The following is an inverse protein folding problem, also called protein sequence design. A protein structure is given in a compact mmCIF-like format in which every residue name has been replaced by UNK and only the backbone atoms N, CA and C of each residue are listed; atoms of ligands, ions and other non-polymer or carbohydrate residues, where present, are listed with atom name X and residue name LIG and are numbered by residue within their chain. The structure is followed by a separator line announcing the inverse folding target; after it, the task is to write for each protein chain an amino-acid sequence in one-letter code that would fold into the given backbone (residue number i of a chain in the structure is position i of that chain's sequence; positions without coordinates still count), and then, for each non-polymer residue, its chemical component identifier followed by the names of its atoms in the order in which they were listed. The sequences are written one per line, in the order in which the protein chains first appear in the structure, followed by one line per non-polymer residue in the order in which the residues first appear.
data_IF_504458761720
#
_entry.id   IF_504458761720
#
_cell.length_a   1.000
_cell.length_b   1.000
_cell.length_c   1.000
_cell.angle_alpha   90.00
_cell.angle_beta   90.00
_cell.angle_gamma   90.00
#
_symmetry.space_group_name_H-M   'P 1'
#
loop_
_entity.id
_entity.type
_entity.pdbx_description
1 polymer ?
#
# COMPACT_ATOMS: atom_id res chain seq x y z
N UNK A 1 -48.09 -7.43 61.00
CA UNK A 1 -46.80 -6.85 60.46
C UNK A 1 -46.17 -5.54 61.25
N UNK A 2 -46.30 -4.87 62.03
CA UNK A 2 -45.89 -3.87 62.69
C UNK A 2 -45.02 -4.20 63.33
N UNK A 3 -45.44 -5.77 64.18
CA UNK A 3 -44.37 -6.75 65.66
C UNK A 3 -43.06 -7.35 65.00
N UNK A 4 -43.59 -7.61 63.38
CA UNK A 4 -42.19 -7.80 62.80
C UNK A 4 -40.94 -6.81 62.69
N UNK A 5 -41.65 -5.59 61.66
CA UNK A 5 -40.44 -4.60 61.86
C UNK A 5 -39.74 -3.82 63.09
N UNK A 6 -40.03 -4.00 64.30
CA UNK A 6 -39.71 -3.10 65.46
C UNK A 6 -38.90 -4.51 66.15
N UNK A 7 -38.95 -5.81 65.81
CA UNK A 7 -37.99 -6.62 66.04
C UNK A 7 -36.71 -6.85 65.54
N UNK A 8 -36.65 -6.97 63.98
CA UNK A 8 -35.94 -6.24 63.18
C UNK A 8 -34.87 -5.16 63.89
N UNK A 9 -35.55 -4.18 64.06
CA UNK A 9 -35.02 -2.79 64.05
C UNK A 9 -34.27 -2.99 65.72
N UNK A 10 -34.84 -3.55 66.76
CA UNK A 10 -34.19 -4.10 68.10
C UNK A 10 -32.92 -5.37 67.72
N UNK A 11 -33.39 -5.72 67.09
CA UNK A 11 -32.26 -6.67 66.91
C UNK A 11 -30.52 -6.04 65.46
N UNK A 12 -30.81 -4.92 64.97
CA UNK A 12 -29.81 -4.40 64.05
C UNK A 12 -29.82 -3.21 64.52
N UNK A 13 -30.19 -3.09 65.06
CA UNK A 13 -29.61 -1.47 65.59
C UNK A 13 -30.06 -0.12 64.53
N UNK A 14 -30.35 1.21 64.77
CA UNK A 14 -30.09 2.28 63.88
C UNK A 14 -28.63 2.48 63.17
N UNK A 15 -28.01 1.36 64.19
CA UNK A 15 -26.15 2.17 63.07
C UNK A 15 -26.17 1.57 61.78
N UNK A 16 -25.27 2.42 61.13
CA UNK A 16 -25.07 2.45 59.80
C UNK A 16 -23.96 1.41 59.52
N UNK A 17 -24.02 -0.12 59.35
CA UNK A 17 -23.24 -0.94 59.40
C UNK A 17 -22.36 -1.39 57.82
N UNK A 18 -22.92 0.36 56.96
CA UNK A 18 -22.66 0.57 55.80
C UNK A 18 -21.49 1.43 55.57
N UNK A 19 -20.98 1.55 56.83
CA UNK A 19 -20.07 3.06 57.27
C UNK A 19 -18.29 2.73 56.64
N UNK A 20 -17.99 3.00 55.53
CA UNK A 20 -16.36 2.79 55.28
C UNK A 20 -15.58 3.07 56.11
N UNK A 21 -14.46 2.32 56.81
CA UNK A 21 -13.27 3.21 57.45
C UNK A 21 -12.94 3.79 56.92
N UNK A 22 -12.92 4.81 57.66
CA UNK A 22 -11.81 6.10 57.44
C UNK A 22 -10.94 6.54 56.40
N UNK A 23 -10.43 6.69 55.09
CA UNK A 23 -9.76 6.29 54.11
C UNK A 23 -9.38 5.34 53.57
N UNK A 24 -10.76 4.46 53.78
CA UNK A 24 -11.10 3.60 52.89
C UNK A 24 -10.43 3.77 51.11
N UNK A 25 -11.01 4.58 50.71
CA UNK A 25 -11.12 4.84 49.48
C UNK A 25 -9.70 5.89 48.88
N UNK A 26 -8.62 6.08 49.92
CA UNK A 26 -7.72 6.94 49.43
C UNK A 26 -6.55 6.05 49.17
N UNK A 27 -6.64 4.48 49.99
CA UNK A 27 -5.56 3.92 49.01
C UNK A 27 -6.16 3.09 47.94
N UNK A 28 -7.31 3.46 47.30
CA UNK A 28 -8.29 2.71 46.86
C UNK A 28 -7.32 2.65 45.76
N UNK A 29 -6.59 3.41 44.75
CA UNK A 29 -5.88 4.03 43.63
C UNK A 29 -4.57 2.81 43.56
N UNK A 30 -3.81 3.27 44.69
CA UNK A 30 -2.70 2.62 44.58
C UNK A 30 -2.71 0.88 44.90
N UNK A 31 -3.81 0.51 45.27
CA UNK A 31 -4.09 -0.82 45.42
C UNK A 31 -4.26 -1.24 44.19
N UNK A 32 -5.20 -0.26 43.34
CA UNK A 32 -5.61 -0.61 42.11
C UNK A 32 -4.62 -0.58 41.01
N UNK A 33 -3.95 0.52 40.52
CA UNK A 33 -2.24 0.16 40.04
C UNK A 33 -1.38 -0.69 40.31
N UNK A 34 -1.44 -0.92 41.10
CA UNK A 34 -0.33 -2.19 41.98
C UNK A 34 -0.70 -3.86 41.47
N UNK A 35 -1.90 -3.93 41.23
CA UNK A 35 -2.73 -4.72 40.30
C UNK A 35 -2.89 -5.08 38.58
N UNK A 36 -2.31 -3.82 38.35
CA UNK A 36 -2.35 -3.55 37.01
C UNK A 36 -0.54 -4.43 36.69
N UNK A 37 -0.95 -4.95 35.70
CA UNK A 37 0.20 -5.64 34.97
C UNK A 37 0.93 -4.14 34.68
N UNK A 38 2.32 -4.53 34.64
CA UNK A 38 3.24 -2.91 34.59
C UNK A 38 3.33 -2.84 33.20
N UNK A 39 2.17 -1.55 32.70
CA UNK A 39 2.19 -0.96 31.94
C UNK A 39 3.08 -1.37 31.08
N UNK A 40 2.94 -2.27 30.48
CA UNK A 40 4.16 -2.67 29.17
C UNK A 40 4.90 -1.77 27.96
N UNK A 41 5.80 -0.72 28.94
CA UNK A 41 6.81 -0.23 28.29
C UNK A 41 7.30 -1.70 27.11
N UNK A 42 7.14 -1.44 26.22
CA UNK A 42 7.77 -2.30 24.94
C UNK A 42 8.98 -2.69 24.96
N UNK A 43 9.87 -2.83 26.20
CA UNK A 43 11.11 -3.29 26.10
C UNK A 43 11.08 -4.81 26.16
N UNK A 44 10.38 -5.22 25.55
CA UNK A 44 10.78 -6.38 24.50
C UNK A 44 11.97 -5.66 23.89
N UNK A 45 12.67 -6.26 24.37
CA UNK A 45 14.43 -6.24 23.59
C UNK A 45 13.83 -7.32 22.31
N UNK A 46 13.47 -6.05 21.46
CA UNK A 46 13.74 -6.83 19.81
C UNK A 46 14.91 -7.03 19.37
N UNK A 47 15.30 -7.81 19.50
CA UNK A 47 16.66 -8.59 19.18
C UNK A 47 16.69 -8.43 18.00
N UNK A 48 17.15 -7.15 17.68
CA UNK A 48 17.86 -6.68 16.44
C UNK A 48 18.25 -7.57 15.61
N UNK A 49 17.31 -8.70 14.91
CA UNK A 49 18.48 -9.02 13.99
C UNK A 49 18.50 -8.19 12.88
N UNK A 50 19.84 -7.60 12.86
CA UNK A 50 20.12 -6.43 12.14
C UNK A 50 21.58 -6.54 11.70
N UNK A 51 22.42 -8.45 11.01
CA UNK A 51 23.63 -8.70 11.00
C UNK A 51 23.88 -9.35 9.46
N UNK A 52 23.09 -9.45 8.71
CA UNK A 52 23.00 -9.93 6.85
C UNK A 52 23.05 -8.50 6.42
N UNK A 53 21.99 -7.51 6.51
CA UNK A 53 21.52 -6.48 5.65
C UNK A 53 22.90 -5.84 5.57
N UNK A 54 24.06 -5.54 6.51
CA UNK A 54 25.49 -5.02 6.00
C UNK A 54 26.09 -5.64 5.20
N UNK A 55 26.07 -7.21 5.21
CA UNK A 55 27.12 -7.80 4.12
C UNK A 55 26.85 -7.49 2.85
N UNK A 56 25.41 -7.81 2.77
CA UNK A 56 24.64 -7.14 1.14
C UNK A 56 24.71 -5.68 0.60
N UNK A 57 25.15 -4.73 1.77
CA UNK A 57 25.25 -3.53 0.99
C UNK A 57 26.15 -2.87 -0.08
N UNK A 58 27.84 -3.74 0.28
CA UNK A 58 28.20 -3.66 -0.86
C UNK A 58 28.05 -3.99 -2.11
N UNK A 59 27.11 -4.91 -2.32
CA UNK A 59 26.60 -6.10 -3.11
C UNK A 59 25.66 -4.57 -3.61
N UNK A 60 25.12 -4.11 -3.54
CA UNK A 60 24.09 -3.31 -3.94
C UNK A 60 24.76 -2.33 -5.08
N UNK A 61 26.16 -1.66 -4.82
CA UNK A 61 27.28 -0.91 -5.90
C UNK A 61 27.17 -2.26 -7.17
N UNK A 62 27.75 -3.09 -6.86
CA UNK A 62 27.69 -4.37 -8.02
C UNK A 62 26.52 -4.16 -8.72
N UNK A 63 25.15 -4.37 -8.38
CA UNK A 63 23.87 -4.52 -8.96
C UNK A 63 23.79 -3.50 -9.67
N UNK A 64 23.86 -1.90 -9.04
CA UNK A 64 23.55 -0.55 -9.73
C UNK A 64 24.97 -0.81 -11.50
N UNK A 65 25.55 -1.09 -11.24
CA UNK A 65 27.20 -1.44 -12.24
C UNK A 65 26.27 -2.11 -13.19
N UNK A 66 25.92 -3.07 -12.91
CA UNK A 66 25.68 -4.54 -13.98
C UNK A 66 24.74 -3.95 -14.50
N UNK A 67 23.70 -3.26 -13.76
CA UNK A 67 22.00 -2.65 -14.72
C UNK A 67 22.38 -1.63 -15.37
N UNK A 68 23.44 -0.92 -15.20
CA UNK A 68 23.79 0.67 -16.06
C UNK A 68 24.86 -0.15 -16.96
N UNK A 69 25.67 -1.21 -16.90
CA UNK A 69 26.84 -1.88 -18.30
C UNK A 69 25.82 -2.58 -18.64
N UNK A 70 24.64 -3.74 -18.22
CA UNK A 70 23.55 -4.42 -19.26
C UNK A 70 22.63 -3.15 -20.04
N UNK A 71 22.27 -1.94 -19.28
CA UNK A 71 21.40 -0.80 -20.30
C UNK A 71 22.18 -0.44 -21.71
N UNK A 72 23.74 -0.08 -20.98
CA UNK A 72 24.75 0.20 -22.17
C UNK A 72 24.96 -0.99 -23.52
N UNK A 73 25.10 -1.61 -22.64
CA UNK A 73 25.26 -3.07 -23.31
C UNK A 73 24.33 -3.67 -24.46
N UNK A 74 22.74 -3.00 -23.78
CA UNK A 74 21.73 -3.58 -24.63
C UNK A 74 21.49 -2.79 -25.71
N UNK A 75 21.53 -1.45 -25.40
CA UNK A 75 21.55 0.03 -26.44
C UNK A 75 22.53 -0.18 -27.25
N UNK A 76 24.41 -0.87 -26.86
CA UNK A 76 25.06 -0.88 -27.79
C UNK A 76 24.85 -1.71 -28.57
N UNK A 77 24.86 -3.36 -28.47
CA UNK A 77 24.15 -4.28 -28.97
C UNK A 77 22.98 -4.18 -30.03
N UNK A 78 22.16 -3.41 -29.93
CA UNK A 78 20.84 -3.07 -30.38
C UNK A 78 21.67 -1.79 -31.84
N UNK A 79 22.18 -1.14 -31.36
CA UNK A 79 22.85 -0.38 -32.40
C UNK A 79 23.67 -1.00 -33.15
N UNK A 80 24.71 -1.83 -32.66
CA UNK A 80 25.31 -2.50 -33.67
C UNK A 80 24.31 -3.47 -34.74
N UNK A 81 23.44 -3.99 -34.19
CA UNK A 81 22.34 -4.78 -34.99
C UNK A 81 21.39 -4.31 -35.89
N UNK A 82 20.61 -2.84 -35.15
CA UNK A 82 20.43 -1.80 -36.10
C UNK A 82 20.96 -0.80 -37.23
N UNK A 83 22.05 -0.60 -36.83
CA UNK A 83 23.22 -0.02 -38.17
C UNK A 83 23.38 -1.18 -39.28
N UNK A 84 23.50 -2.25 -38.95
CA UNK A 84 23.55 -3.48 -39.64
C UNK A 84 22.19 -4.12 -40.45
N UNK A 85 21.12 -3.50 -39.92
CA UNK A 85 19.76 -4.31 -40.45
C UNK A 85 18.52 -3.95 -40.58
N UNK A 86 18.45 -2.86 -39.25
CA UNK A 86 17.12 -1.88 -39.82
C UNK A 86 16.85 -0.95 -38.83
N UNK A 87 18.17 0.20 -38.93
CA UNK A 87 18.37 1.19 -37.50
C UNK A 87 17.39 2.87 -37.78
N UNK A 88 17.23 3.33 -39.63
CA UNK A 88 17.19 4.72 -39.76
C UNK A 88 16.48 4.97 -40.42
N UNK A 89 15.75 3.96 -41.49
CA UNK A 89 14.87 4.48 -42.38
C UNK A 89 13.09 4.46 -41.96
N UNK A 90 12.97 3.96 -41.21
CA UNK A 90 11.29 3.62 -40.45
C UNK A 90 10.63 4.73 -39.79
N UNK A 91 11.76 5.72 -39.56
CA UNK A 91 11.22 6.50 -38.78
C UNK A 91 11.10 7.96 -39.72
N UNK A 92 11.09 7.89 -40.44
CA UNK A 92 11.87 9.07 -41.71
C UNK A 92 10.71 8.81 -43.04
N UNK A 93 10.10 8.01 -43.20
CA UNK A 93 9.67 7.32 -44.00
C UNK A 93 8.01 6.79 -44.16
N UNK A 94 6.95 7.21 -43.35
CA UNK A 94 5.65 7.44 -43.16
C UNK A 94 5.27 8.19 -44.32
N UNK A 95 5.67 7.72 -45.45
CA UNK A 95 4.44 8.21 -46.75
C UNK A 95 3.17 7.75 -46.57
N UNK A 96 2.86 9.04 -46.45
CA UNK A 96 0.71 8.88 -46.25
C UNK A 96 0.30 8.17 -47.37
N UNK A 97 0.73 7.82 -48.33
CA UNK A 97 0.38 7.78 -49.70
C UNK A 97 0.24 5.71 -49.22
N UNK A 98 1.21 5.28 -49.15
CA UNK A 98 1.70 3.66 -49.10
C UNK A 98 1.37 3.13 -48.14
N UNK A 99 0.02 2.99 -47.31
CA UNK A 99 -0.03 2.22 -45.87
C UNK A 99 -0.78 1.09 -46.19
N UNK A 100 -0.29 0.43 -46.75
CA UNK A 100 -1.36 -1.01 -47.09
C UNK A 100 -2.04 -1.41 -45.69
N UNK A 101 -3.54 -1.79 -46.00
CA UNK A 101 -4.52 -2.17 -45.65
C UNK A 101 -4.48 -3.58 -44.14
N UNK A 102 -3.13 -4.06 -44.76
CA UNK A 102 -2.97 -5.28 -43.37
C UNK A 102 -1.99 -4.51 -42.46
N UNK A 103 -1.13 -3.36 -42.41
CA UNK A 103 -0.50 -2.84 -41.71
C UNK A 103 -1.71 -2.32 -41.01
N UNK A 104 -2.66 -1.59 -41.58
CA UNK A 104 -3.70 -0.69 -40.99
C UNK A 104 -4.62 -1.74 -39.75
N UNK A 105 -4.54 -2.80 -40.38
CA UNK A 105 -5.70 -3.91 -39.81
C UNK A 105 -4.90 -4.46 -38.62
N UNK A 106 -3.40 -4.74 -38.82
CA UNK A 106 -2.51 -5.39 -37.30
C UNK A 106 -2.76 -4.17 -36.42
N UNK A 107 -2.29 -2.90 -36.91
CA UNK A 107 -2.19 -1.71 -35.93
C UNK A 107 -3.58 -1.54 -34.90
N UNK A 108 -4.84 -1.43 -35.85
CA UNK A 108 -5.96 -1.55 -35.15
C UNK A 108 -6.57 -3.08 -34.30
N UNK A 109 -5.50 -4.04 -34.29
CA UNK A 109 -5.67 -4.80 -33.63
C UNK A 109 -5.18 -5.17 -32.43
N UNK A 110 -3.85 -4.56 -32.61
CA UNK A 110 -3.07 -4.39 -31.57
C UNK A 110 -3.85 -3.50 -30.67
N UNK A 111 -4.28 -2.24 -30.94
CA UNK A 111 -4.81 -1.20 -30.33
C UNK A 111 -6.10 -2.07 -29.59
N UNK A 112 -6.36 -3.16 -30.13
CA UNK A 112 -7.65 -3.75 -29.11
C UNK A 112 -8.83 -3.10 -29.41
N UNK A 113 -9.12 -1.76 -30.75
CA UNK A 113 -10.14 -1.27 -31.29
C UNK A 113 -11.11 -2.02 -31.92
N UNK A 114 -12.68 -2.09 -31.28
CA UNK A 114 -13.34 -2.64 -32.04
C UNK A 114 -14.14 -1.78 -33.00
N UNK A 115 -14.48 -2.43 -34.33
CA UNK A 115 -15.47 -1.64 -35.15
C UNK A 115 -16.51 -0.18 -34.88
N UNK A 116 -16.70 -0.11 -33.85
CA UNK A 116 -18.10 0.53 -33.35
C UNK A 116 -17.15 1.49 -32.75
N UNK A 117 -16.02 1.24 -31.83
CA UNK A 117 -15.25 2.58 -31.55
C UNK A 117 -14.72 3.28 -32.58
N UNK A 118 -14.16 2.40 -33.75
CA UNK A 118 -13.33 2.50 -35.06
C UNK A 118 -14.48 4.10 -35.70
N UNK A 119 -15.87 3.48 -36.27
CA UNK A 119 -17.28 3.94 -36.72
C UNK A 119 -17.05 5.88 -35.58
N UNK A 120 -17.53 5.62 -34.68
CA UNK A 120 -17.90 6.22 -33.75
C UNK A 120 -16.64 7.51 -33.60
N UNK A 121 -15.48 7.53 -33.87
CA UNK A 121 -14.02 8.15 -34.47
C UNK A 121 -14.18 8.88 -35.35
N UNK A 122 -14.51 7.70 -36.69
CA UNK A 122 -14.35 8.72 -37.60
C UNK A 122 -15.74 9.35 -37.98
N UNK A 123 -16.90 9.48 -37.82
CA UNK A 123 -17.88 10.41 -37.50
C UNK A 123 -18.12 11.16 -36.54
N UNK A 124 -17.17 11.18 -35.53
CA UNK A 124 -16.82 12.41 -34.93
C UNK A 124 -16.55 13.39 -35.22
N UNK A 125 -15.16 12.53 -36.04
CA UNK A 125 -14.05 13.65 -37.11
C UNK A 125 -14.83 14.04 -38.19
N UNK A 126 -15.52 13.50 -38.96
CA UNK A 126 -16.22 13.93 -40.26
C UNK A 126 -17.10 15.62 -39.70
N UNK A 127 -17.88 14.65 -38.52
CA UNK A 127 -19.09 15.64 -38.17
C UNK A 127 -17.97 17.50 -37.55
N UNK A 128 -16.51 17.08 -36.96
CA UNK A 128 -16.39 18.37 -36.84
C UNK A 128 -15.70 19.17 -38.19
N UNK A 129 -15.08 18.74 -39.33
CA UNK A 129 -14.48 19.17 -40.37
C UNK A 129 -15.64 20.16 -41.60
N UNK A 130 -16.92 19.55 -41.07
CA UNK A 130 -18.20 20.43 -41.68
C UNK A 130 -18.55 21.61 -41.40
N UNK A 131 -18.45 21.93 -40.37
CA UNK A 131 -18.55 23.37 -39.11
C UNK A 131 -17.29 24.61 -38.82
#
# INVERSE_FOLDING_TARGET
MKKKANNILKKVGTDNYFMVPQNYFESLPERVMDKLPPTRVPSKKVKKTFSVWRKWKPWMYAAVFAGVALSVGIVFIQNDLLDTKYGNDILTQIDTENISDEFIDEMLNISLMDDYSLYVYLTNTSINIEN
#
